data_IF_344287430338
#
_entry.id   IF_344287430338
#
_cell.length_a   1.000
_cell.length_b   1.000
_cell.length_c   1.000
_cell.angle_alpha   90.00
_cell.angle_beta   90.00
_cell.angle_gamma   90.00
#
_symmetry.space_group_name_H-M   'P 1'
#
loop_
_entity.id
_entity.type
_entity.pdbx_description
1 polymer ?
#
# COMPACT_ATOMS: atom_id res chain seq x y z
N UNK A 1 -6.95 22.50 9.92
CA UNK A 1 -6.78 21.81 8.98
C UNK A 1 -7.81 21.14 8.18
N UNK A 2 -8.24 21.17 6.66
CA UNK A 2 -9.26 20.14 6.31
C UNK A 2 -8.73 18.82 6.36
N UNK A 3 -9.41 17.98 6.48
CA UNK A 3 -9.49 16.67 6.99
C UNK A 3 -8.82 15.87 5.25
N UNK A 4 -7.72 15.47 5.08
CA UNK A 4 -6.99 14.79 4.34
C UNK A 4 -7.77 13.29 3.81
N UNK A 5 -8.30 13.15 2.99
CA UNK A 5 -8.85 11.81 2.53
C UNK A 5 -8.10 10.89 1.70
N UNK A 6 -8.64 9.24 1.97
CA UNK A 6 -7.83 8.61 0.61
C UNK A 6 -9.22 8.30 0.17
N UNK A 7 -10.16 8.14 0.25
CA UNK A 7 -11.59 8.39 -0.76
C UNK A 7 -12.62 9.47 -0.16
N UNK A 8 -13.62 9.42 -0.98
CA UNK A 8 -14.99 9.96 0.03
C UNK A 8 -15.24 9.53 1.23
N UNK A 9 -15.45 10.40 2.67
CA UNK A 9 -15.76 9.33 3.81
C UNK A 9 -14.39 8.46 4.21
N UNK A 10 -13.40 8.71 3.74
CA UNK A 10 -12.06 7.76 4.34
C UNK A 10 -11.25 8.72 4.97
N UNK A 11 -10.81 9.21 5.82
CA UNK A 11 -9.44 9.81 6.37
C UNK A 11 -8.64 8.99 6.32
N UNK A 12 -7.45 10.00 5.13
CA UNK A 12 -6.33 9.28 4.99
C UNK A 12 -5.19 8.84 5.72
N UNK A 13 -5.12 9.24 6.66
CA UNK A 13 -4.50 8.85 7.79
C UNK A 13 -5.07 7.39 8.44
N UNK A 14 -5.91 7.32 8.69
CA UNK A 14 -6.17 6.15 9.13
C UNK A 14 -6.86 5.19 7.93
N UNK A 15 -6.80 4.75 6.61
CA UNK A 15 -6.22 4.35 5.71
C UNK A 15 -5.03 3.77 5.62
N UNK A 16 -4.05 5.05 5.67
CA UNK A 16 -2.49 4.03 5.36
C UNK A 16 -2.13 3.45 6.65
N UNK A 17 -2.78 3.35 7.87
CA UNK A 17 -2.19 2.97 9.49
C UNK A 17 -2.80 1.50 9.30
N UNK A 18 -3.63 0.94 8.97
CA UNK A 18 -4.74 0.20 8.48
C UNK A 18 -3.88 -0.78 7.08
N UNK A 19 -3.74 0.01 6.20
CA UNK A 19 -2.59 -0.71 5.26
C UNK A 19 -1.68 -1.11 5.37
N UNK A 20 -0.96 -0.41 6.40
CA UNK A 20 0.49 -1.13 6.99
C UNK A 20 0.27 -1.57 8.29
N UNK A 21 -0.48 -1.97 8.95
CA UNK A 21 -0.69 -2.48 10.11
C UNK A 21 -1.37 -3.89 9.88
N UNK A 22 -1.92 -4.03 8.25
CA UNK A 22 -2.14 -5.56 8.13
C UNK A 22 -1.26 -6.08 7.07
N UNK A 23 -0.14 -5.34 6.52
CA UNK A 23 0.82 -5.35 5.27
C UNK A 23 2.10 -5.94 6.17
N UNK A 24 2.16 -5.44 7.41
CA UNK A 24 2.98 -6.00 8.68
C UNK A 24 2.28 -7.21 9.09
N UNK A 25 1.53 -8.05 9.21
CA UNK A 25 0.86 -9.21 9.41
C UNK A 25 0.68 -8.50 10.96
N UNK A 26 0.35 -7.07 11.52
CA UNK A 26 -0.52 -7.63 12.81
C UNK A 26 -1.60 -7.94 13.48
N UNK A 27 -1.77 -8.61 14.42
CA UNK A 27 -2.73 -9.72 14.53
C UNK A 27 -4.27 -9.21 14.97
N UNK A 28 -4.14 -7.81 15.27
CA UNK A 28 -5.52 -7.08 15.88
C UNK A 28 -5.98 -6.24 14.89
N UNK A 29 -5.33 -6.03 13.51
CA UNK A 29 -5.50 -5.37 12.42
C UNK A 29 -6.32 -6.83 11.26
N UNK A 30 -5.92 -7.64 11.22
CA UNK A 30 -6.70 -8.81 10.68
C UNK A 30 -7.88 -9.28 11.39
N UNK A 31 -7.34 -9.61 12.88
CA UNK A 31 -9.17 -9.66 13.46
C UNK A 31 -10.01 -8.89 12.67
N UNK A 32 -10.02 -7.84 12.92
CA UNK A 32 -10.79 -6.13 12.86
C UNK A 32 -11.18 -6.36 11.53
N UNK A 33 -10.20 -6.96 10.32
CA UNK A 33 -10.67 -6.62 8.93
C UNK A 33 -11.65 -8.12 9.17
N UNK A 34 -11.42 -9.48 9.37
CA UNK A 34 -11.99 -10.46 9.88
C UNK A 34 -13.17 -10.19 10.16
N UNK A 35 -13.66 -9.56 10.96
CA UNK A 35 -15.14 -9.28 11.62
C UNK A 35 -15.91 -8.00 10.94
N UNK A 36 -14.95 -7.20 10.07
CA UNK A 36 -15.83 -6.56 8.69
C UNK A 36 -16.04 -7.26 7.60
N UNK A 37 -15.67 -8.09 7.51
CA UNK A 37 -15.70 -8.95 6.20
C UNK A 37 -17.40 -9.93 6.78
N UNK A 38 -16.87 -10.66 8.03
CA UNK A 38 -17.90 -11.21 8.78
C UNK A 38 -19.34 -10.21 8.55
N UNK A 39 -19.25 -9.01 9.11
CA UNK A 39 -20.75 -8.39 9.14
C UNK A 39 -21.17 -7.74 7.96
N UNK A 40 -20.18 -7.26 7.04
CA UNK A 40 -20.78 -6.85 5.81
C UNK A 40 -20.29 -7.76 4.29
N UNK A 41 -20.30 -8.46 4.63
CA UNK A 41 -19.71 -9.40 3.09
C UNK A 41 -20.87 -10.51 3.65
N UNK A 42 -21.55 -10.75 4.98
CA UNK A 42 -21.88 -12.34 5.65
C UNK A 42 -21.26 -13.45 5.27
N UNK A 43 -19.58 -13.38 4.67
CA UNK A 43 -18.39 -14.20 4.67
C UNK A 43 -17.30 -14.56 5.41
N UNK A 44 -16.87 -15.60 5.65
CA UNK A 44 -16.01 -15.88 6.78
C UNK A 44 -14.61 -15.23 5.82
N UNK A 45 -13.94 -14.42 6.31
CA UNK A 45 -12.02 -14.37 6.38
C UNK A 45 -11.65 -15.60 6.47
N UNK A 46 -10.35 -16.43 5.73
CA UNK A 46 -9.99 -17.57 6.01
C UNK A 46 -8.81 -16.77 6.67
N UNK A 47 -8.52 -16.54 7.75
CA UNK A 47 -7.01 -16.03 8.15
C UNK A 47 -6.00 -17.04 8.37
N UNK A 48 -6.02 -18.15 8.55
CA UNK A 48 -5.01 -19.15 8.15
C UNK A 48 -4.56 -19.45 7.11
N UNK A 49 -5.15 -19.17 5.93
CA UNK A 49 -4.70 -18.78 4.56
C UNK A 49 -3.97 -17.59 4.22
N UNK A 50 -4.84 -16.31 4.75
CA UNK A 50 -4.09 -14.90 5.11
C UNK A 50 -2.45 -15.47 5.36
N UNK A 51 -2.38 -15.42 6.78
CA UNK A 51 -1.32 -16.06 7.77
C UNK A 51 -0.29 -16.37 7.12
N UNK A 52 -0.58 -17.51 6.31
CA UNK A 52 0.40 -18.46 5.07
C UNK A 52 0.80 -17.71 4.93
N UNK A 53 -0.18 -17.20 3.29
CA UNK A 53 0.52 -16.25 2.42
C UNK A 53 1.42 -15.08 2.45
N UNK A 54 0.90 -14.52 3.82
CA UNK A 54 1.48 -13.38 4.00
C UNK A 54 3.12 -13.82 4.80
N UNK A 55 3.01 -14.58 5.23
CA UNK A 55 4.51 -15.35 5.99
C UNK A 55 5.22 -15.86 5.21
N UNK A 56 4.65 -17.23 4.34
CA UNK A 56 5.54 -17.26 3.09
C UNK A 56 5.86 -15.90 1.89
N UNK A 57 5.26 -15.39 1.81
CA UNK A 57 5.82 -14.16 1.11
C UNK A 57 6.63 -13.43 1.48
N UNK A 58 7.05 -13.15 3.33
CA UNK A 58 8.08 -12.60 4.19
C UNK A 58 9.59 -13.44 4.36
N UNK A 59 8.87 -14.55 4.48
CA UNK A 59 10.20 -15.69 3.78
C UNK A 59 10.90 -15.61 2.66
N UNK A 60 10.25 -15.35 1.47
CA UNK A 60 10.40 -15.14 0.25
C UNK A 60 11.52 -13.97 0.57
N UNK A 61 10.59 -13.36 0.74
CA UNK A 61 11.75 -11.60 1.00
C UNK A 61 13.47 -11.84 1.65
N UNK A 62 13.04 -12.13 3.01
CA UNK A 62 14.01 -12.84 3.55
C UNK A 62 15.36 -13.35 3.36
N UNK A 63 14.72 -14.81 3.01
CA UNK A 63 15.99 -15.48 2.07
C UNK A 63 16.56 -14.58 0.98
N UNK A 64 15.73 -13.70 -0.19
CA UNK A 64 16.28 -13.32 -1.07
C UNK A 64 16.82 -12.11 -1.22
N UNK A 65 16.92 -11.26 0.38
CA UNK A 65 16.94 -10.02 0.66
C UNK A 65 18.44 -10.37 1.95
N UNK A 66 18.48 -11.71 2.37
CA UNK A 66 19.06 -11.89 3.50
C UNK A 66 19.25 -10.91 4.69
N UNK A 67 17.67 -10.93 5.13
CA UNK A 67 17.41 -10.33 6.21
C UNK A 67 16.74 -11.59 7.15
N UNK A 68 16.28 -11.17 8.78
CA UNK A 68 15.48 -11.81 9.41
C UNK A 68 13.81 -11.40 8.98
N UNK A 69 12.64 -12.14 9.12
CA UNK A 69 11.65 -12.07 8.99
C UNK A 69 11.13 -11.30 10.05
N UNK A 70 11.52 -10.55 10.73
CA UNK A 70 11.12 -9.26 11.35
C UNK A 70 11.24 -8.29 10.78
N UNK A 71 12.13 -7.72 10.46
CA UNK A 71 12.46 -6.63 9.55
C UNK A 71 12.00 -6.67 8.33
N UNK A 72 11.52 -7.69 7.68
CA UNK A 72 10.63 -7.52 6.49
C UNK A 72 9.18 -7.10 6.94
N UNK A 73 8.74 -7.70 7.75
CA UNK A 73 7.53 -7.37 8.08
C UNK A 73 7.32 -6.17 8.46
N UNK A 74 8.40 -5.14 9.31
CA UNK A 74 8.44 -4.09 9.12
C UNK A 74 8.41 -3.39 8.00
N UNK A 75 9.21 -3.58 7.00
CA UNK A 75 9.57 -2.76 5.66
C UNK A 75 8.28 -3.21 5.10
N UNK A 76 7.63 -4.32 5.42
CA UNK A 76 6.23 -4.66 4.64
C UNK A 76 5.36 -3.58 5.40
N UNK A 77 4.99 -2.96 6.39
CA UNK A 77 4.52 -2.36 7.41
C UNK A 77 4.89 -0.54 6.53
N UNK A 78 6.03 -0.16 6.58
CA UNK A 78 6.91 0.46 5.86
C UNK A 78 5.63 0.54 4.35
N UNK A 79 6.03 -0.21 3.50
CA UNK A 79 5.41 -0.02 2.42
C UNK A 79 4.39 -0.09 1.87
N UNK A 80 3.24 -0.59 2.92
CA UNK A 80 2.05 -0.62 3.49
C UNK A 80 1.42 0.41 3.66
N UNK A 81 2.00 1.46 4.27
CA UNK A 81 1.82 3.13 4.68
C UNK A 81 2.00 3.36 3.57
N UNK A 82 3.04 3.91 3.19
CA UNK A 82 3.77 4.68 2.48
C UNK A 82 2.86 4.29 0.94
N UNK A 83 2.46 3.49 0.52
CA UNK A 83 1.49 3.34 -1.02
C UNK A 83 0.74 4.85 -1.59
N UNK A 84 0.28 5.46 -0.05
CA UNK A 84 -0.85 5.88 -0.72
C UNK A 84 -0.78 7.68 -0.30
N UNK A 85 0.54 7.92 0.21
CA UNK A 85 0.82 9.44 1.14
C UNK A 85 0.97 10.14 0.10
N UNK A 86 0.90 10.27 -1.28
CA UNK A 86 1.08 10.95 -2.65
C UNK A 86 -0.31 11.66 -2.48
N UNK A 87 -0.92 10.93 -2.40
CA UNK A 87 -2.63 11.52 -2.07
C UNK A 87 -3.23 12.49 -0.98
N UNK A 88 -1.17 13.01 -0.02
CA UNK A 88 -1.75 14.12 0.59
C UNK A 88 -1.53 15.32 -0.30
N UNK A 89 -0.95 15.40 -1.11
CA UNK A 89 -0.61 16.76 -2.64
C UNK A 89 -2.41 17.11 -2.62
N UNK A 90 -2.25 18.67 -2.13
CA UNK A 90 -3.30 19.68 -2.86
C UNK A 90 -4.31 18.95 -4.08
N UNK A 91 -3.28 19.14 -5.08
CA UNK A 91 -4.06 18.80 -5.99
C UNK A 91 -4.95 17.85 -6.07
N UNK A 92 -4.44 16.09 -5.27
CA UNK A 92 -5.55 15.54 -5.21
C UNK A 92 -6.64 15.86 -4.45
N UNK A 93 -6.45 16.44 -3.24
CA UNK A 93 -7.07 16.94 -1.94
C UNK A 93 -8.35 17.62 -2.86
N UNK A 94 -8.13 18.56 -3.61
CA UNK A 94 -8.79 19.26 -4.02
C UNK A 94 -10.05 18.78 -4.78
N UNK A 95 -10.22 17.63 -5.48
CA UNK A 95 -10.98 16.66 -5.86
C UNK A 95 -11.93 15.90 -4.97
N UNK A 96 -11.79 16.32 -3.80
CA UNK A 96 -12.92 15.65 -2.37
C UNK A 96 -14.10 17.03 -3.11
N UNK A 97 -14.57 17.50 -3.23
CA UNK A 97 -15.68 18.82 -3.10
C UNK A 97 -16.88 17.78 -2.42
N UNK A 98 -17.66 18.53 -1.63
CA UNK A 98 -18.80 17.40 -0.92
C UNK A 98 -19.47 17.26 -1.82
N UNK A 99 -19.52 17.63 -3.19
CA UNK A 99 -20.93 17.71 -4.72
C UNK A 99 -20.61 16.64 -5.36
N UNK A 100 -18.99 15.74 -5.30
CA UNK A 100 -18.55 14.70 -5.72
C UNK A 100 -18.63 13.38 -4.87
N UNK A 101 -18.91 13.66 -3.89
CA UNK A 101 -18.87 12.24 -2.87
C UNK A 101 -20.15 11.64 -2.69
N UNK A 102 -21.04 12.19 -3.04
CA UNK A 102 -22.86 11.27 -3.38
C UNK A 102 -22.39 10.15 -4.56
N UNK A 103 -21.47 10.11 -5.36
CA UNK A 103 -22.02 9.40 -6.35
C UNK A 103 -20.78 7.80 -6.19
N UNK A 104 -20.58 7.59 -5.31
CA UNK A 104 -19.80 6.52 -5.24
C UNK A 104 -18.82 6.04 -6.25
N UNK A 105 -18.46 6.72 -7.23
CA UNK A 105 -17.18 7.31 -8.15
C UNK A 105 -16.13 7.57 -7.51
N UNK A 106 -15.32 6.76 -7.21
CA UNK A 106 -13.66 6.81 -6.55
C UNK A 106 -13.21 8.39 -7.44
N UNK A 107 -12.58 8.88 -6.65
CA UNK A 107 -11.33 10.19 -6.75
C UNK A 107 -10.23 9.48 -7.72
N UNK A 108 -10.02 8.90 -8.83
CA UNK A 108 -8.86 8.63 -9.13
C UNK A 108 -8.08 9.73 -9.47
N UNK A 109 -7.31 9.98 -9.26
CA UNK A 109 -6.00 10.77 -9.74
C UNK A 109 -4.96 9.63 -9.53
N UNK A 110 -4.60 9.49 -10.77
CA UNK A 110 -3.21 8.32 -11.50
C UNK A 110 -1.78 9.46 -11.09
N UNK A 111 -0.67 8.91 -10.54
CA UNK A 111 0.62 10.07 -10.08
C UNK A 111 0.76 9.56 -9.41
N UNK A 112 -0.51 9.45 -7.96
CA UNK A 112 -0.03 9.83 -6.43
C UNK A 112 0.62 8.55 -5.75
N UNK A 113 0.65 7.19 -6.79
CA UNK A 113 1.98 6.22 -6.50
C UNK A 113 2.68 6.31 -6.89
N UNK A 114 3.32 7.78 -7.66
CA UNK A 114 4.55 7.93 -7.70
C UNK A 114 5.24 8.72 -6.96
N UNK A 115 4.41 10.05 -6.63
CA UNK A 115 5.25 10.56 -5.65
C UNK A 115 5.25 9.82 -3.87
N UNK A 116 4.01 9.14 -3.73
CA UNK A 116 4.16 7.97 -2.50
C UNK A 116 5.76 7.27 -2.65
N UNK A 117 6.26 6.70 -4.01
CA UNK A 117 6.72 5.87 -4.07
C UNK A 117 8.45 7.33 -4.25
N UNK A 118 8.44 7.77 -4.79
CA UNK A 118 9.51 8.82 -4.18
C UNK A 118 9.60 9.57 -2.86
N UNK A 119 8.76 9.26 -2.26
CA UNK A 119 8.71 9.44 -0.96
C UNK A 119 9.44 8.49 -0.28
N UNK A 120 9.00 7.46 -0.55
CA UNK A 120 9.10 6.18 0.09
C UNK A 120 10.70 5.92 -0.03
N UNK A 121 11.33 6.37 -0.89
CA UNK A 121 12.73 6.20 -1.34
C UNK A 121 13.32 6.62 -0.58
N UNK A 122 13.22 8.48 -0.54
CA UNK A 122 13.98 9.12 0.13
C UNK A 122 14.10 9.13 1.78
N UNK A 123 12.86 8.78 2.00
CA UNK A 123 12.42 8.27 3.68
C UNK A 123 13.22 7.05 4.09
N UNK A 124 13.32 5.81 3.41
CA UNK A 124 13.90 4.90 3.51
C UNK A 124 15.34 4.73 3.54
N UNK A 125 15.59 5.49 2.32
CA UNK A 125 17.08 5.60 2.52
C UNK A 125 17.94 6.21 3.23
N UNK A 126 17.73 7.59 3.71
CA UNK A 126 18.27 8.25 4.75
C UNK A 126 18.08 7.46 6.29
N UNK A 127 17.14 6.02 6.29
CA UNK A 127 16.78 6.05 7.56
C UNK A 127 18.14 5.64 8.44
N UNK A 128 18.41 6.23 9.38
CA UNK A 128 19.49 5.63 10.17
C UNK A 128 20.02 4.27 10.50
N UNK A 129 18.75 3.25 10.71
CA UNK A 129 18.68 2.33 11.42
C UNK A 129 19.11 1.21 10.25
N UNK A 130 19.34 1.91 9.12
CA UNK A 130 19.65 1.25 7.57
C UNK A 130 21.09 1.17 7.37
N UNK A 131 21.92 -0.06 7.66
CA UNK A 131 23.16 -0.25 6.96
C UNK A 131 23.01 0.52 5.21
N UNK A 132 23.99 1.44 5.13
CA UNK A 132 23.60 2.59 3.95
C UNK A 132 23.57 1.74 2.63
N UNK A 133 24.69 0.68 2.76
CA UNK A 133 24.68 -0.54 1.53
C UNK A 133 23.25 -1.06 1.42
N UNK A 134 22.77 -1.71 2.62
CA UNK A 134 21.29 -2.15 2.26
C UNK A 134 20.07 -1.11 2.12
N UNK A 135 20.47 0.02 2.65
CA UNK A 135 19.03 1.09 2.52
C UNK A 135 18.82 1.84 1.24
N UNK A 136 19.75 1.37 -0.14
CA UNK A 136 19.61 1.78 -1.21
C UNK A 136 18.88 0.83 -2.12
N UNK A 137 19.00 -0.58 -1.27
CA UNK A 137 18.36 -2.01 -2.04
C UNK A 137 16.83 -1.69 -1.40
N UNK A 138 16.60 -1.51 -0.31
CA UNK A 138 15.44 -1.80 0.19
C UNK A 138 14.43 -0.48 -0.03
N UNK A 139 15.16 1.16 -0.05
CA UNK A 139 14.44 1.94 -0.80
C UNK A 139 14.21 2.08 -1.89
N UNK A 140 15.10 1.38 -2.69
CA UNK A 140 14.11 0.67 -4.61
C UNK A 140 13.45 -0.27 -4.69
N UNK A 141 13.29 -1.17 -3.66
CA UNK A 141 12.43 -2.17 -3.68
C UNK A 141 11.27 -1.31 -2.59
N UNK A 142 11.16 -1.36 -2.07
CA UNK A 142 9.52 -0.61 -1.34
C UNK A 142 9.43 0.50 -2.23
N UNK A 143 10.21 2.02 -3.21
CA UNK A 143 9.59 2.56 -3.76
C UNK A 143 9.43 2.07 -5.23
N UNK A 144 9.77 0.73 -5.56
CA UNK A 144 8.94 -0.01 -6.96
C UNK A 144 7.62 -0.66 -6.08
N UNK A 145 7.56 -1.64 -5.51
CA UNK A 145 6.42 -1.85 -4.90
C UNK A 145 5.34 -0.73 -4.64
N UNK A 146 5.48 0.18 -3.77
CA UNK A 146 4.35 1.36 -3.76
C UNK A 146 4.55 2.27 -5.18
N UNK A 147 5.42 2.40 -6.51
CA UNK A 147 4.97 2.47 -7.51
C UNK A 147 3.79 1.82 -8.20
N UNK A 148 3.90 0.56 -7.87
CA UNK A 148 3.40 -0.43 -8.40
C UNK A 148 1.92 -1.06 -7.62
N UNK A 149 1.48 -0.42 -6.84
CA UNK A 149 0.42 -1.06 -5.86
C UNK A 149 -0.75 -1.24 -6.69
N UNK A 150 -1.13 -0.26 -7.61
CA UNK A 150 -2.10 -0.42 -8.66
C UNK A 150 -1.54 -1.41 -9.81
N UNK A 151 -0.83 -1.82 -10.18
CA UNK A 151 0.06 -2.34 -11.53
C UNK A 151 -0.23 -3.40 -12.06
N UNK A 152 -1.18 -4.50 -11.29
CA UNK A 152 -1.74 -5.89 -12.18
C UNK A 152 -2.58 -5.07 -13.50
N UNK A 153 -2.80 -3.70 -13.53
CA UNK A 153 -3.10 -3.71 -15.25
C UNK A 153 -2.47 -2.36 -15.92
N UNK A 154 -1.04 -1.67 -15.25
CA UNK A 154 -0.43 -0.84 -15.59
C UNK A 154 1.09 -0.81 -16.13
N UNK A 155 1.96 -0.47 -16.90
CA UNK A 155 3.36 -0.68 -17.18
C UNK A 155 3.96 0.76 -16.06
N UNK A 156 5.10 1.13 -16.07
CA UNK A 156 5.97 2.06 -15.00
C UNK A 156 5.74 2.88 -15.63
N UNK A 157 6.23 2.77 -16.79
CA UNK A 157 5.80 4.04 -17.88
C UNK A 157 4.55 4.72 -18.07
N UNK A 158 3.40 4.07 -17.93
CA UNK A 158 2.19 4.52 -17.31
C UNK A 158 1.80 5.51 -16.37
N UNK A 159 2.67 4.63 -15.45
CA UNK A 159 2.39 5.41 -13.82
C UNK A 159 3.28 6.75 -13.81
N UNK A 160 4.39 7.08 -14.61
CA UNK A 160 5.02 7.78 -14.63
C UNK A 160 5.25 8.81 -15.26
N UNK A 161 4.08 8.92 -16.04
CA UNK A 161 3.66 9.68 -17.29
C UNK A 161 2.22 10.78 -16.33
N UNK A 162 1.44 10.08 -15.78
CA UNK A 162 0.42 10.60 -14.90
C UNK A 162 1.13 11.62 -14.19
N UNK A 163 1.76 11.32 -12.83
CA UNK A 163 2.63 12.08 -11.91
C UNK A 163 3.22 13.51 -12.55
N UNK A 164 3.97 13.34 -13.86
CA UNK A 164 3.84 15.08 -14.42
C UNK A 164 3.07 15.88 -14.32
N UNK A 165 1.85 15.88 -14.39
CA UNK A 165 0.51 16.38 -14.11
C UNK A 165 -0.05 16.83 -12.92
N UNK A 166 0.54 16.06 -11.37
CA UNK A 166 0.24 16.48 -10.07
C UNK A 166 1.58 16.96 -9.50
N UNK A 167 1.82 17.62 -9.83
CA UNK A 167 3.01 18.52 -9.10
C UNK A 167 2.84 19.00 -7.37
N UNK A 168 3.53 18.57 -6.59
CA UNK A 168 3.49 18.38 -5.65
C UNK A 168 4.12 20.34 -4.90
N UNK A 169 3.68 20.89 -4.33
CA UNK A 169 3.85 22.23 -3.83
C UNK A 169 5.17 22.09 -2.78
N UNK A 170 5.68 22.73 -2.17
CA UNK A 170 6.82 22.53 -1.32
C UNK A 170 6.00 21.98 0.18
N UNK A 171 4.90 23.15 0.48
CA UNK A 171 4.11 22.25 1.83
C UNK A 171 3.45 21.04 1.31
N UNK A 172 2.90 20.73 0.84
CA UNK A 172 3.14 19.20 0.13
C UNK A 172 3.44 18.63 0.40
N UNK A 173 5.11 18.19 0.05
CA UNK A 173 6.39 17.71 0.04
C UNK A 173 7.02 17.76 1.90
N UNK A 174 6.16 18.86 2.62
CA UNK A 174 6.47 18.72 4.37
C UNK A 174 5.28 17.94 4.59
N UNK A 175 4.42 18.12 4.57
CA UNK A 175 3.02 17.46 4.55
C UNK A 175 3.83 15.68 4.37
N UNK A 176 3.65 15.61 3.32
CA UNK A 176 4.15 13.90 3.00
C UNK A 176 5.22 13.49 3.80
N UNK A 177 6.55 14.39 3.94
CA UNK A 177 7.66 13.67 5.24
C UNK A 177 7.15 13.80 5.92
N UNK A 178 6.52 14.77 6.83
CA UNK A 178 5.90 14.00 8.33
C UNK A 178 4.75 13.04 8.44
N UNK A 179 4.51 12.96 7.21
CA UNK A 179 3.47 11.44 6.98
C UNK A 179 4.67 9.58 7.07
N UNK A 180 5.31 10.10 6.47
CA UNK A 180 6.43 9.48 6.47
C UNK A 180 7.23 9.47 7.45
N UNK A 181 7.48 10.17 8.34
CA UNK A 181 8.40 10.16 9.25
C UNK A 181 6.90 9.26 10.40
N UNK A 182 6.05 9.51 10.27
CA UNK A 182 5.04 8.75 11.38
C UNK A 182 5.10 7.27 10.79
N UNK A 183 5.29 6.68 9.83
CA UNK A 183 4.83 5.59 8.91
C UNK A 183 6.76 4.91 9.65
N UNK A 184 7.69 5.57 9.29
CA UNK A 184 8.62 4.59 9.36
C UNK A 184 8.77 4.48 11.19
N UNK A 185 8.49 5.64 12.03
CA UNK A 185 8.51 5.48 13.24
C UNK A 185 7.58 4.38 14.21
N UNK A 186 6.13 4.09 13.24
CA UNK A 186 4.93 3.03 13.66
C UNK A 186 5.78 1.43 13.27
N UNK A 187 6.98 1.37 12.58
CA UNK A 187 7.36 0.46 12.62
C UNK A 187 8.87 -0.20 13.17
N UNK A 188 9.40 1.05 14.06
CA UNK A 188 10.36 1.19 14.72
C UNK A 188 11.45 1.34 13.79
N UNK A 189 11.38 2.18 12.45
CA UNK A 189 12.44 2.98 11.68
C UNK A 189 12.55 4.30 12.02
N UNK A 190 14.12 4.78 12.43
CA UNK A 190 14.05 6.24 12.60
C UNK A 190 14.02 7.11 11.43
N UNK A 191 13.21 8.42 11.60
CA UNK A 191 13.62 9.48 10.15
C UNK A 191 14.77 10.20 10.16
N UNK A 192 14.99 10.38 8.80
CA UNK A 192 16.07 11.37 8.94
C UNK A 192 15.75 12.58 8.44
N UNK A 193 16.35 14.05 8.68
CA UNK A 193 16.39 15.21 8.33
C UNK A 193 16.70 15.09 6.70
N UNK A 194 17.79 14.66 6.56
CA UNK A 194 17.94 14.95 5.40
C UNK A 194 17.83 13.92 4.12
N UNK A 195 16.91 12.92 4.43
CA UNK A 195 15.41 12.39 3.62
C UNK A 195 14.68 13.45 2.76
N UNK A 196 14.23 14.80 3.52
CA UNK A 196 13.56 15.86 3.40
C UNK A 196 14.50 16.72 2.17
N UNK A 197 15.35 16.72 2.64
CA UNK A 197 16.73 17.76 2.09
C UNK A 197 16.75 17.21 0.46
N UNK A 198 16.77 16.01 0.69
CA UNK A 198 17.85 15.00 -0.74
C UNK A 198 16.62 14.63 -1.31
N UNK A 199 15.40 14.52 -1.09
CA UNK A 199 14.10 14.62 -2.15
C UNK A 199 14.19 16.35 -2.30
N UNK A 200 14.12 17.47 -1.49
CA UNK A 200 13.91 19.16 -2.22
C UNK A 200 14.73 18.75 -3.12
N UNK A 201 16.04 18.66 -2.87
CA UNK A 201 17.48 19.06 -4.17
C UNK A 201 16.83 18.70 -5.03
N UNK A 202 16.57 17.22 -4.97
CA UNK A 202 16.41 16.14 -6.18
C UNK A 202 15.11 17.11 -7.03
N UNK A 203 14.01 17.68 -6.38
CA UNK A 203 12.82 18.32 -6.94
C UNK A 203 13.20 19.42 -7.81
N UNK A 204 13.95 20.07 -6.97
CA UNK A 204 14.02 21.71 -7.14
C UNK A 204 15.53 21.42 -8.56
N UNK A 205 16.19 20.37 -8.23
CA UNK A 205 17.36 20.65 -9.48
C UNK A 205 17.11 20.06 -10.45
N UNK A 206 16.01 18.64 -10.63
CA UNK A 206 16.22 17.86 -12.06
C UNK A 206 14.55 18.07 -12.31
N UNK A 207 13.64 18.42 -11.52
CA UNK A 207 12.18 18.20 -11.76
C UNK A 207 12.08 16.90 -12.30
N UNK A 208 12.64 15.75 -12.26
CA UNK A 208 13.19 14.36 -13.31
C UNK A 208 12.49 13.61 -12.56
N UNK A 209 10.72 13.17 -12.64
CA UNK A 209 10.60 11.90 -12.57
C UNK A 209 11.44 10.45 -13.42
N UNK A 210 12.02 11.31 -14.16
CA UNK A 210 12.86 10.06 -15.53
C UNK A 210 13.76 9.42 -14.53
N UNK A 211 14.52 10.05 -13.54
CA UNK A 211 15.45 9.36 -12.84
C UNK A 211 14.86 8.68 -11.84
N UNK A 212 13.67 8.65 -11.13
CA UNK A 212 12.90 8.01 -10.53
C UNK A 212 12.63 6.42 -11.49
N UNK A 213 11.78 6.66 -12.83
CA UNK A 213 11.89 5.71 -13.67
C UNK A 213 13.30 4.77 -13.79
N UNK A 214 14.34 5.84 -13.91
CA UNK A 214 16.01 4.91 -13.93
C UNK A 214 15.78 3.86 -12.90
N UNK A 215 15.47 4.42 -12.07
CA UNK A 215 15.86 3.97 -10.85
C UNK A 215 14.98 2.57 -10.74
N UNK A 216 13.43 2.82 -10.99
CA UNK A 216 12.49 1.44 -10.52
C UNK A 216 13.10 0.77 -11.73
N UNK A 217 13.30 0.62 -13.41
CA UNK A 217 13.81 0.04 -14.04
C UNK A 217 14.83 -0.91 -13.90
N UNK A 218 15.97 -0.61 -12.96
CA UNK A 218 16.97 -0.35 -12.77
C UNK A 218 17.11 -1.87 -11.54
N UNK A 219 15.90 -1.46 -10.71
CA UNK A 219 15.58 -2.41 -9.91
C UNK A 219 15.47 -4.24 -10.18
N UNK A 220 16.17 -5.11 -9.01
CA UNK A 220 15.39 -6.46 -9.17
C UNK A 220 13.69 -6.47 -8.89
N UNK A 221 12.51 -6.68 -9.91
CA UNK A 221 11.90 -6.86 -9.98
C UNK A 221 10.94 -7.78 -8.71
N UNK A 222 12.07 -8.63 -8.54
CA UNK A 222 10.68 -9.96 -7.89
C UNK A 222 11.27 -9.73 -6.67
N UNK A 223 11.67 -9.24 -5.66
CA UNK A 223 11.53 -8.59 -4.30
C UNK A 223 10.43 -7.74 -4.69
N UNK A 224 10.65 -6.97 -5.26
CA UNK A 224 9.02 -5.74 -5.41
C UNK A 224 7.80 -6.59 -5.49
N UNK A 225 7.79 -7.38 -6.17
CA UNK A 225 6.87 -7.94 -7.13
C UNK A 225 6.19 -8.86 -5.58
N UNK A 226 7.19 -9.59 -4.63
CA UNK A 226 6.09 -9.91 -3.67
C UNK A 226 5.89 -9.09 -2.65
N UNK A 227 6.16 -7.55 -2.62
CA UNK A 227 5.53 -6.17 -1.76
C UNK A 227 4.53 -5.63 -2.41
N UNK A 228 4.60 -5.84 -3.81
CA UNK A 228 3.31 -5.40 -4.78
C UNK A 228 1.80 -6.17 -3.92
N UNK A 229 2.27 -8.08 -3.81
CA UNK A 229 1.43 -8.66 -3.49
C UNK A 229 0.56 -8.52 -2.01
N UNK A 230 1.89 -8.17 -0.96
CA UNK A 230 1.02 -8.25 0.35
C UNK A 230 0.71 -6.32 0.14
N UNK A 231 1.05 -5.24 0.13
CA UNK A 231 -0.01 -3.95 0.15
C UNK A 231 -0.82 -4.19 -0.90
N UNK A 232 -0.97 -4.70 -2.03
CA UNK A 232 -2.07 -4.73 -2.62
C UNK A 232 -3.31 -5.88 -1.73
N UNK A 233 -3.30 -7.37 -1.38
CA UNK A 233 -4.00 -7.61 -0.36
C UNK A 233 -4.45 -6.84 0.83
N UNK A 234 -3.62 -5.81 1.31
CA UNK A 234 -3.44 -5.40 2.65
C UNK A 234 -4.85 -3.70 1.91
N UNK A 235 -4.55 -3.26 0.84
CA UNK A 235 -5.19 -2.19 0.51
C UNK A 235 -7.08 -2.86 0.28
N UNK A 236 -6.84 -3.98 -0.46
CA UNK A 236 -8.14 -5.07 -0.70
C UNK A 236 -8.92 -5.33 0.73
N UNK A 237 -8.23 -5.61 1.64
CA UNK A 237 -8.92 -5.61 2.74
C UNK A 237 -9.35 -4.56 3.78
N UNK A 238 -8.51 -3.59 3.59
CA UNK A 238 -8.81 -2.54 4.10
C UNK A 238 -10.41 -1.49 3.29
N UNK A 239 -10.51 -2.00 2.08
CA UNK A 239 -11.24 -1.23 1.19
C UNK A 239 -12.49 -2.29 1.98
N UNK A 240 -12.90 -3.06 2.66
CA UNK A 240 -13.96 -3.70 3.15
C UNK A 240 -14.64 -2.80 4.74
N UNK A 241 -13.48 -1.96 4.91
CA UNK A 241 -13.80 -1.15 6.19
C UNK A 241 -14.65 -0.17 5.83
N UNK A 242 -14.30 0.32 4.76
CA UNK A 242 -15.03 1.77 4.43
C UNK A 242 -15.56 1.87 3.07
N UNK A 243 -15.29 0.92 2.25
CA UNK A 243 -16.12 0.52 0.71
C UNK A 243 -17.54 0.08 1.23
N UNK A 244 -18.99 0.68 0.57
CA UNK A 244 -20.32 -0.21 0.26
C UNK A 244 -19.63 -0.48 -1.13
N UNK A 245 -19.25 -1.74 -1.70
CA UNK A 245 -18.96 -2.06 -2.83
C UNK A 245 -19.27 -3.37 -2.93
N UNK A 246 -19.86 -4.14 -3.73
CA UNK A 246 -20.43 -5.76 -3.57
C UNK A 246 -18.76 -6.27 -4.54
N UNK A 247 -18.25 -5.43 -5.67
CA UNK A 247 -16.79 -5.80 -6.27
C UNK A 247 -15.78 -5.97 -5.07
N UNK A 248 -15.69 -6.03 -3.89
CA UNK A 248 -14.55 -5.84 -2.66
C UNK A 248 -15.21 -7.75 -2.41
N UNK A 249 -16.32 -8.21 -2.25
CA UNK A 249 -15.97 -9.48 -2.48
C UNK A 249 -15.70 -10.42 -3.20
N UNK A 250 -15.57 -9.92 -4.84
CA UNK A 250 -14.65 -10.69 -5.91
C UNK A 250 -13.14 -10.82 -5.74
N UNK A 251 -12.83 -9.53 -5.35
CA UNK A 251 -11.20 -9.34 -5.36
C UNK A 251 -10.95 -10.06 -3.99
N UNK A 252 -11.66 -10.62 -2.86
CA UNK A 252 -11.62 -11.18 -2.20
C UNK A 252 -11.51 -12.37 -1.83
N UNK A 253 -12.72 -13.46 -2.97
CA UNK A 253 -13.02 -14.18 -3.00
C UNK A 253 -11.93 -15.61 -2.78
N UNK A 254 -10.38 -15.50 -3.38
CA UNK A 254 -9.31 -16.39 -2.73
C UNK A 254 -9.48 -16.39 -1.10
N UNK A 255 -9.71 -15.65 -0.70
CA UNK A 255 -9.12 -15.58 1.04
C UNK A 255 -10.58 -15.93 1.88
N UNK A 256 -11.82 -15.84 1.01
CA UNK A 256 -13.08 -15.88 1.67
C UNK A 256 -13.17 -17.70 2.12
N UNK A 257 -13.66 -18.11 3.04
CA UNK A 257 -13.93 -19.55 3.28
C UNK A 257 -15.02 -19.97 2.07
N UNK A 258 -15.09 -20.69 1.25
CA UNK A 258 -16.02 -21.20 0.74
C UNK A 258 -17.26 -21.46 1.37
N UNK A 259 -18.55 -21.13 1.15
CA UNK A 259 -20.10 -21.51 1.62
C UNK A 259 -18.85 -23.06 1.26
N UNK A 260 -19.15 -23.94 2.38
CA UNK A 260 -19.51 -25.61 1.68
C UNK A 260 -21.00 -25.47 1.51
N UNK A 261 -20.88 -25.75 0.22
CA UNK A 261 -21.35 -26.07 -0.64
C UNK A 261 -21.98 -27.70 0.21
N UNK A 262 -22.86 -27.85 1.10
CA UNK A 262 -23.42 -28.87 1.56
C UNK A 262 -24.20 -29.47 0.74
N UNK A 263 -23.40 -30.48 0.35
CA UNK A 263 -24.16 -31.70 -0.39
C UNK A 263 -25.44 -32.06 0.21
N UNK A 264 -26.43 -31.19 -0.22
CA UNK A 264 -27.58 -31.65 -0.52
C UNK A 264 -27.27 -33.06 -1.46
N UNK A 265 -27.44 -34.30 -0.84
CA UNK A 265 -27.92 -34.92 -1.27
C UNK A 265 -29.18 -35.33 -1.96
N UNK A 266 -29.24 -34.98 -3.49
CA UNK A 266 -30.54 -35.23 -4.15
C UNK A 266 -31.18 -36.34 -4.16
N UNK A 267 -32.41 -36.46 -3.45
CA UNK A 267 -33.05 -37.88 -2.97
C UNK A 267 -32.57 -39.10 -4.28
N UNK A 268 -32.44 -39.79 -3.37
CA UNK A 268 -31.76 -41.04 -3.78
C UNK A 268 -32.84 -41.90 -4.68
N UNK A 269 -32.69 -41.70 -6.00
CA UNK A 269 -33.62 -42.39 -7.07
C UNK A 269 -33.94 -43.62 -7.20
N UNK A 270 -33.36 -44.67 -6.01
CA UNK A 270 -33.67 -45.97 -5.71
C UNK A 270 -34.40 -46.44 -4.35
N UNK A 271 -35.37 -46.48 -3.66
CA UNK A 271 -35.94 -47.14 -2.93
C UNK A 271 -37.13 -47.38 -3.71
N UNK A 272 -37.73 -48.82 -3.63
CA UNK A 272 -38.52 -49.55 -3.91
C UNK A 272 -39.88 -49.19 -4.64
#
# INVERSE_FOLDING_TARGET
MKQLLAWCGQPLIEHIERVGDIAAGREEAIKTVAEAVKAKLCRELDIELLERELYSTYAALAARLSIDNELVRRLAGVAGYFHDIGKAIGAYQSRFPSDKCGDCKGVSLAGHEVWSAWIAYFAVRESPDLKKEKSEVFARIIAMAVALHHSARRSIDDVVLDAVHVRPTLDDLDLMFELARAGLERYGLSFSQAAKAAARYHLLRFYDITALREKLLSTDPAPAELLVHVITTADNLDAVLNRCNGRIAYVLKPLLRGRRENAVKGPDPKAP
#
